data_IF_831213972491
#
_entry.id   IF_831213972491
#
_cell.length_a   1.000
_cell.length_b   1.000
_cell.length_c   1.000
_cell.angle_alpha   90.00
_cell.angle_beta   90.00
_cell.angle_gamma   90.00
#
_symmetry.space_group_name_H-M   'P 1'
#
loop_
_entity.id
_entity.type
_entity.pdbx_description
1 polymer ?
#
# COMPACT_ATOMS: atom_id res chain seq x y z
N UNK A 1 -3.94 -33.38 6.13
CA UNK A 1 -2.59 -33.07 5.19
C UNK A 1 -1.74 -31.91 5.31
N UNK A 2 -0.98 -31.55 5.79
CA UNK A 2 -0.15 -30.30 5.41
C UNK A 2 0.25 -30.70 4.27
N UNK A 3 0.46 -29.93 3.87
CA UNK A 3 0.88 -29.28 1.69
C UNK A 3 2.35 -28.93 2.27
N UNK A 4 3.57 -29.65 1.54
CA UNK A 4 4.88 -29.38 1.27
C UNK A 4 4.88 -28.90 0.05
N UNK A 5 5.31 -27.45 -0.21
CA UNK A 5 5.83 -27.44 -1.71
C UNK A 5 7.06 -27.54 -1.96
N UNK A 6 7.25 -27.52 -3.30
CA UNK A 6 8.41 -28.04 -3.94
C UNK A 6 8.76 -26.81 -4.54
N UNK A 7 8.00 -26.09 -5.55
CA UNK A 7 8.09 -24.77 -5.97
C UNK A 7 8.82 -23.68 -5.03
N UNK A 8 9.76 -22.89 -5.62
CA UNK A 8 10.42 -22.00 -4.82
C UNK A 8 9.27 -20.97 -4.76
N UNK A 9 8.48 -20.61 -5.43
CA UNK A 9 7.36 -19.65 -6.01
C UNK A 9 6.73 -19.65 -4.58
N UNK A 10 6.13 -21.24 -4.16
CA UNK A 10 5.05 -21.44 -3.40
C UNK A 10 5.34 -21.60 -2.25
N UNK A 11 6.88 -22.04 -1.63
CA UNK A 11 7.17 -22.17 -0.44
C UNK A 11 7.80 -20.50 0.08
N UNK A 12 7.79 -19.38 -0.61
CA UNK A 12 8.27 -18.60 -0.57
C UNK A 12 6.77 -17.68 -0.41
N UNK A 13 5.32 -18.26 -1.23
CA UNK A 13 4.12 -17.69 -0.75
C UNK A 13 4.04 -18.36 0.75
N UNK A 14 4.08 -19.24 1.17
CA UNK A 14 3.49 -20.24 2.34
C UNK A 14 4.35 -19.78 3.31
N UNK A 15 5.77 -19.29 3.33
CA UNK A 15 6.50 -19.07 4.53
C UNK A 15 6.59 -17.27 4.84
N UNK A 16 6.23 -16.59 3.91
CA UNK A 16 6.06 -15.60 4.14
C UNK A 16 4.46 -14.98 4.54
N UNK A 17 3.82 -15.71 4.13
CA UNK A 17 2.49 -15.17 4.32
C UNK A 17 1.67 -14.60 3.68
N UNK A 18 1.98 -14.98 2.29
CA UNK A 18 1.02 -14.44 1.35
C UNK A 18 -0.01 -15.19 0.81
N UNK A 19 -0.07 -16.39 1.65
CA UNK A 19 -1.51 -17.28 0.81
C UNK A 19 -2.43 -16.94 1.80
N UNK A 20 -3.76 -16.52 0.94
CA UNK A 20 -5.31 -16.68 1.78
C UNK A 20 -5.75 -17.87 1.41
N UNK A 21 -5.62 -17.99 0.07
CA UNK A 21 -6.70 -19.20 -0.18
C UNK A 21 -5.80 -19.67 -1.58
N UNK A 22 -5.81 -20.97 -2.05
CA UNK A 22 -5.47 -21.52 -2.97
C UNK A 22 -6.38 -22.99 -3.76
N UNK A 23 -6.96 -22.82 -4.92
CA UNK A 23 -7.92 -23.81 -5.99
C UNK A 23 -6.91 -24.81 -5.74
N UNK A 24 -5.82 -25.14 -5.85
CA UNK A 24 -5.49 -26.23 -6.07
C UNK A 24 -3.74 -26.55 -5.57
N UNK A 25 -3.12 -26.53 -4.27
CA UNK A 25 -1.50 -26.77 -4.18
C UNK A 25 -0.98 -27.46 -4.86
N UNK A 26 -1.43 -28.60 -5.14
CA UNK A 26 -0.66 -29.61 -5.74
C UNK A 26 -0.30 -29.53 -7.29
N UNK A 27 -1.56 -29.34 -7.71
CA UNK A 27 -1.77 -29.13 -9.34
C UNK A 27 -0.89 -28.09 -9.92
N UNK A 28 -0.89 -27.15 -8.85
CA UNK A 28 -0.11 -25.48 -8.95
C UNK A 28 1.42 -25.86 -8.96
N UNK A 29 1.47 -26.06 -7.66
CA UNK A 29 3.07 -26.74 -7.73
C UNK A 29 3.87 -27.74 -8.29
N UNK A 30 2.94 -28.14 -9.27
CA UNK A 30 3.08 -29.53 -10.19
C UNK A 30 3.58 -28.22 -11.49
N UNK A 31 3.08 -27.52 -11.72
CA UNK A 31 2.98 -26.79 -12.63
C UNK A 31 4.42 -25.81 -13.10
N UNK A 32 4.35 -24.96 -11.75
CA UNK A 32 5.58 -24.05 -11.37
C UNK A 32 6.67 -24.80 -11.51
N UNK A 33 6.57 -26.28 -10.75
CA UNK A 33 8.37 -26.91 -11.08
C UNK A 33 8.47 -27.23 -12.63
N UNK A 34 7.58 -26.51 -13.65
CA UNK A 34 8.03 -27.12 -14.71
C UNK A 34 8.79 -25.76 -15.43
N UNK A 35 8.63 -24.51 -14.44
CA UNK A 35 9.10 -23.42 -14.98
C UNK A 35 8.50 -22.52 -16.01
N UNK A 36 9.34 -21.00 -15.53
CA UNK A 36 8.31 -20.38 -17.05
C UNK A 36 6.93 -19.90 -16.81
N UNK A 37 6.36 -20.31 -15.99
CA UNK A 37 4.89 -20.07 -16.04
C UNK A 37 4.10 -18.75 -15.73
N UNK A 38 3.55 -18.50 -16.84
CA UNK A 38 2.68 -17.01 -16.97
C UNK A 38 1.61 -17.35 -16.01
N UNK A 39 1.80 -15.93 -14.98
CA UNK A 39 0.90 -15.92 -14.23
C UNK A 39 0.26 -14.15 -13.97
N UNK A 40 -1.00 -14.04 -13.40
CA UNK A 40 -1.49 -12.36 -13.58
C UNK A 40 -1.81 -11.76 -12.64
N UNK A 41 -1.83 -10.61 -12.15
CA UNK A 41 -2.65 -9.75 -11.78
C UNK A 41 -3.62 -8.55 -12.38
N UNK A 42 -4.99 -8.10 -12.35
CA UNK A 42 -5.62 -7.32 -12.83
C UNK A 42 -4.93 -5.89 -11.42
N UNK A 43 -5.40 -5.00 -12.44
CA UNK A 43 -5.53 -3.81 -11.74
C UNK A 43 -6.39 -2.80 -12.65
N UNK A 44 -7.44 -2.25 -12.19
CA UNK A 44 -8.22 -1.03 -13.01
C UNK A 44 -7.50 0.02 -12.41
N UNK A 45 -7.65 0.76 -13.49
CA UNK A 45 -6.76 2.18 -13.21
C UNK A 45 -7.70 3.53 -12.89
N UNK A 46 -8.12 3.17 -11.47
CA UNK A 46 -9.09 4.71 -10.89
C UNK A 46 -8.35 5.23 -10.23
N UNK A 47 -7.17 5.70 -10.44
CA UNK A 47 -6.30 6.44 -10.22
C UNK A 47 -4.46 6.59 -10.68
N UNK A 48 -4.23 7.61 -10.83
CA UNK A 48 -3.07 7.87 -11.26
C UNK A 48 -1.92 7.14 -10.56
N UNK A 49 -2.03 6.79 -9.67
CA UNK A 49 -0.78 6.19 -8.79
C UNK A 49 -1.98 4.78 -7.91
N UNK A 50 -0.96 3.64 -7.43
CA UNK A 50 -1.19 2.69 -6.62
C UNK A 50 -1.02 3.36 -5.69
N UNK A 51 -1.93 2.66 -4.59
CA UNK A 51 -1.64 2.63 -3.11
C UNK A 51 -0.97 1.35 -2.90
N UNK A 52 -0.15 1.42 -1.25
CA UNK A 52 0.16 0.26 -0.13
C UNK A 52 -0.54 -0.64 -0.11
N UNK A 53 -1.97 -0.82 -0.18
CA UNK A 53 -2.88 -1.57 -0.25
C UNK A 53 -2.45 -3.04 -1.70
N UNK A 54 -2.50 -2.34 -2.75
CA UNK A 54 -2.18 -3.01 -3.91
C UNK A 54 -0.84 -3.74 -3.51
N UNK A 55 -0.05 -3.23 -2.72
CA UNK A 55 1.32 -3.88 -2.86
C UNK A 55 2.29 -4.98 -2.41
N UNK A 56 1.12 -5.74 -1.43
CA UNK A 56 1.25 -7.32 -1.21
C UNK A 56 1.11 -8.26 -2.60
N UNK A 57 0.41 -7.69 -3.42
CA UNK A 57 -0.16 -8.44 -4.93
C UNK A 57 0.86 -7.81 -5.82
N UNK A 58 1.58 -6.90 -6.20
CA UNK A 58 2.91 -6.24 -6.41
C UNK A 58 4.06 -7.61 -6.13
N UNK A 59 4.08 -7.59 -4.68
CA UNK A 59 4.78 -8.05 -4.43
C UNK A 59 4.97 -9.61 -4.56
N UNK A 60 4.14 -10.26 -4.83
CA UNK A 60 3.56 -11.56 -5.47
C UNK A 60 4.15 -11.60 -6.71
N UNK A 61 3.99 -11.19 -7.66
CA UNK A 61 4.27 -10.54 -9.23
C UNK A 61 5.57 -10.36 -9.03
N UNK A 62 6.06 -9.93 -7.97
CA UNK A 62 7.83 -10.19 -8.11
C UNK A 62 8.15 -11.10 -7.50
N UNK A 63 7.69 -11.94 -6.40
CA UNK A 63 8.63 -13.17 -6.51
C UNK A 63 8.28 -14.59 -7.07
N UNK A 64 6.87 -14.19 -7.59
CA UNK A 64 7.31 -14.73 -9.42
C UNK A 64 8.05 -14.53 -10.24
N UNK A 65 8.50 -13.81 -10.49
CA UNK A 65 9.71 -12.97 -11.51
C UNK A 65 11.28 -13.65 -11.03
N UNK A 66 11.36 -13.38 -9.67
CA UNK A 66 12.67 -13.78 -9.07
C UNK A 66 12.62 -15.82 -8.78
N UNK A 67 11.44 -16.24 -8.92
CA UNK A 67 11.69 -17.35 -8.62
C UNK A 67 11.33 -18.55 -10.21
N UNK A 68 11.77 -16.95 -11.06
CA UNK A 68 11.54 -18.15 -13.11
C UNK A 68 10.07 -18.00 -13.06
N UNK A 69 8.92 -17.49 -12.85
CA UNK A 69 7.73 -17.50 -13.50
C UNK A 69 7.52 -16.23 -13.91
N UNK A 70 6.76 -15.94 -15.25
CA UNK A 70 6.31 -14.65 -16.11
C UNK A 70 5.53 -13.90 -15.62
N UNK A 71 5.56 -13.16 -14.46
CA UNK A 71 4.50 -11.94 -14.04
C UNK A 71 3.82 -11.28 -15.32
N UNK A 72 2.45 -11.27 -15.14
CA UNK A 72 1.91 -10.45 -16.45
C UNK A 72 0.75 -9.30 -14.76
N UNK A 73 1.34 -8.36 -15.32
CA UNK A 73 0.49 -6.69 -14.88
C UNK A 73 -0.49 -6.70 -16.03
N UNK A 74 -1.60 -7.24 -15.49
CA UNK A 74 -3.17 -6.64 -16.46
C UNK A 74 -3.87 -5.17 -16.02
N UNK A 75 -3.48 -4.62 -17.17
CA UNK A 75 -4.35 -3.34 -16.75
C UNK A 75 -5.54 -3.34 -17.26
N UNK A 76 -6.46 -2.65 -16.55
CA UNK A 76 -8.11 -2.76 -16.33
C UNK A 76 -8.39 -1.82 -17.35
N UNK A 77 -8.08 -1.45 -18.53
CA UNK A 77 -8.43 -0.45 -19.09
C UNK A 77 -10.08 -0.53 -19.57
N UNK A 78 -10.07 -2.17 -20.12
CA UNK A 78 -12.05 -2.23 -20.55
C UNK A 78 -12.71 -2.42 -19.43
N UNK A 79 -12.01 -2.69 -18.18
CA UNK A 79 -13.05 -3.01 -16.91
C UNK A 79 -13.09 -1.63 -15.54
N UNK A 80 -11.97 -1.01 -16.23
CA UNK A 80 -12.16 0.08 -15.78
C UNK A 80 -13.11 1.03 -16.06
N UNK A 81 -13.66 1.32 -17.00
CA UNK A 81 -15.17 1.51 -17.76
C UNK A 81 -16.42 0.63 -17.32
N UNK A 82 -16.01 -0.15 -16.31
CA UNK A 82 -17.32 -0.64 -15.53
C UNK A 82 -17.48 -0.83 -14.05
N UNK A 83 -16.17 -1.01 -13.73
CA UNK A 83 -15.90 -0.77 -12.26
C UNK A 83 -16.15 -2.00 -11.27
N UNK A 84 -15.15 -2.58 -10.26
CA UNK A 84 -15.91 -3.94 -10.06
C UNK A 84 -16.54 -3.60 -8.73
N UNK A 85 -17.59 -4.32 -8.31
CA UNK A 85 -18.39 -3.77 -7.65
C UNK A 85 -17.97 -4.83 -5.78
N UNK A 86 -16.70 -5.31 -6.23
CA UNK A 86 -16.46 -6.62 -5.27
C UNK A 86 -16.23 -5.73 -3.48
N UNK A 87 -17.49 -6.53 -2.67
CA UNK A 87 -16.85 -5.38 -1.33
C UNK A 87 -16.50 -4.46 -0.95
N UNK A 88 -17.57 -3.38 -1.99
CA UNK A 88 -17.96 -2.08 -1.74
C UNK A 88 -19.24 -1.60 -1.97
N UNK A 89 -19.12 -0.43 -1.57
CA UNK A 89 -21.26 -0.04 -1.39
C UNK A 89 -21.22 1.01 -2.01
N UNK A 90 -20.53 2.11 -2.25
CA UNK A 90 -21.00 3.00 -2.91
C UNK A 90 -20.53 2.38 -4.93
N UNK A 91 -21.38 3.19 -5.64
CA UNK A 91 -21.18 3.21 -7.37
C UNK A 91 -19.86 3.61 -7.79
N UNK A 92 -19.04 3.60 -8.41
CA UNK A 92 -18.23 4.42 -8.94
C UNK A 92 -18.29 5.20 -9.96
N UNK A 93 -18.03 6.56 -10.39
CA UNK A 93 -17.62 7.84 -10.87
C UNK A 93 -17.12 6.99 -12.33
N UNK A 94 -18.19 7.19 -13.56
CA UNK A 94 -17.24 6.94 -14.44
C UNK A 94 -16.08 8.28 -15.27
N UNK A 95 -14.89 6.85 -15.40
CA UNK A 95 -13.89 8.01 -16.18
C UNK A 95 -13.90 8.07 -17.54
N UNK A 96 -13.41 8.79 -18.12
CA UNK A 96 -13.50 9.26 -19.15
C UNK A 96 -12.35 7.87 -19.60
N UNK A 97 -12.05 7.87 -21.08
CA UNK A 97 -10.63 6.91 -21.77
C UNK A 97 -9.54 7.87 -21.74
N UNK A 98 -9.41 9.25 -21.66
CA UNK A 98 -8.44 9.61 -21.57
C UNK A 98 -7.70 10.19 -19.98
N UNK A 99 -8.77 9.75 -19.07
CA UNK A 99 -7.96 9.88 -17.89
C UNK A 99 -8.05 8.17 -17.32
N UNK A 100 -8.23 7.19 -17.77
CA UNK A 100 -7.75 6.05 -17.79
C UNK A 100 -6.68 5.83 -17.97
N UNK A 101 -6.39 6.45 -19.34
CA UNK A 101 -5.39 6.46 -20.25
C UNK A 101 -3.85 7.01 -19.37
N UNK A 102 -3.98 8.12 -19.04
CA UNK A 102 -3.58 8.78 -17.92
C UNK A 102 -3.32 7.93 -16.61
N UNK A 103 -4.27 7.41 -16.04
CA UNK A 103 -3.76 7.02 -15.08
C UNK A 103 -2.84 5.17 -14.82
N UNK A 104 -3.45 4.60 -16.36
CA UNK A 104 -2.31 3.35 -16.65
C UNK A 104 -1.35 3.93 -16.62
N UNK A 105 -0.85 5.54 -17.38
CA UNK A 105 0.52 5.37 -17.23
C UNK A 105 1.27 6.15 -16.18
N UNK A 106 0.04 6.23 -14.93
CA UNK A 106 0.95 6.62 -14.14
C UNK A 106 1.12 5.25 -13.44
N UNK A 107 0.47 4.08 -13.37
CA UNK A 107 0.70 2.94 -12.47
C UNK A 107 1.71 2.30 -13.18
N UNK A 108 2.09 2.33 -14.51
CA UNK A 108 3.56 1.60 -15.12
C UNK A 108 4.34 2.10 -14.46
N UNK A 109 4.42 3.11 -13.87
CA UNK A 109 6.16 3.73 -13.09
C UNK A 109 5.90 2.97 -11.65
N UNK A 110 4.73 2.45 -11.13
CA UNK A 110 4.91 2.12 -10.15
C UNK A 110 5.58 0.48 -10.41
N UNK A 111 5.36 -0.13 -11.53
CA UNK A 111 5.43 -1.48 -11.67
C UNK A 111 6.76 -1.77 -12.09
N UNK A 112 7.44 -0.92 -13.32
CA UNK A 112 8.71 -0.53 -13.25
C UNK A 112 9.95 -0.81 -12.43
N UNK A 113 9.15 -0.36 -11.22
CA UNK A 113 10.50 -0.32 -9.94
C UNK A 113 10.48 -1.52 -9.50
N UNK A 114 9.28 -2.67 -9.56
CA UNK A 114 9.16 -4.09 -9.12
C UNK A 114 9.62 -5.01 -9.51
N UNK A 115 9.37 -4.93 -11.39
CA UNK A 115 9.30 -5.95 -12.53
C UNK A 115 10.54 -5.29 -13.55
N UNK A 116 10.87 -6.35 -13.89
CA UNK A 116 11.80 -6.21 -15.13
C UNK A 116 11.00 -6.65 -16.10
N UNK A 117 11.00 -5.65 -17.48
CA UNK A 117 10.01 -5.94 -18.43
C UNK A 117 11.21 -6.02 -19.72
N UNK A 118 12.46 -6.82 -19.47
CA UNK A 118 13.36 -6.81 -20.49
C UNK A 118 12.75 -7.85 -21.60
N UNK A 119 13.43 -8.27 -22.66
CA UNK A 119 12.71 -9.07 -23.32
C UNK A 119 13.73 -10.78 -22.84
N UNK A 120 14.10 -10.94 -20.90
CA UNK A 120 14.12 -11.79 -20.44
C UNK A 120 13.26 -12.60 -20.37
N UNK A 121 13.95 -14.43 -20.66
CA UNK A 121 12.55 -15.70 -20.51
C UNK A 121 11.63 -15.50 -19.03
N UNK A 122 11.68 -14.30 -18.18
CA UNK A 122 10.99 -14.55 -17.13
C UNK A 122 10.49 -12.44 -17.02
N UNK A 123 11.34 -12.25 -18.33
CA UNK A 123 10.63 -10.18 -18.28
C UNK A 123 9.04 -10.83 -18.29
N UNK A 124 8.61 -9.40 -17.13
CA UNK A 124 7.16 -9.19 -17.48
C UNK A 124 6.49 -8.94 -18.39
N UNK A 125 5.08 -9.22 -18.64
CA UNK A 125 4.33 -8.43 -19.30
C UNK A 125 3.36 -7.63 -19.14
N UNK A 126 3.03 -6.14 -19.35
CA UNK A 126 2.16 -5.27 -19.48
C UNK A 126 1.06 -5.42 -20.48
N UNK A 127 -0.05 -6.11 -20.13
CA UNK A 127 -1.37 -5.83 -21.05
C UNK A 127 -2.32 -5.03 -20.63
N UNK A 128 -2.85 -4.80 -21.87
CA UNK A 128 -4.07 -4.13 -21.29
C UNK A 128 -5.28 -4.65 -21.68
N UNK A 129 -6.46 -4.87 -20.84
CA UNK A 129 -7.75 -6.36 -21.39
C UNK A 129 -8.85 -4.86 -22.70
N UNK A 130 -8.39 -3.40 -22.44
CA UNK A 130 -9.06 -2.82 -23.79
C UNK A 130 -8.74 -3.29 -24.89
N UNK A 131 -7.62 -4.19 -25.15
CA UNK A 131 -7.16 -4.97 -26.38
C UNK A 131 -8.17 -5.93 -26.74
N UNK A 132 -9.12 -6.27 -26.04
CA UNK A 132 -10.12 -7.35 -26.32
C UNK A 132 -11.77 -6.53 -26.24
N UNK A 133 -11.59 -6.42 -24.64
CA UNK A 133 -12.73 -5.80 -24.52
C UNK A 133 -13.78 -4.81 -25.38
N UNK A 134 -12.51 -3.92 -25.90
CA UNK A 134 -13.17 -2.68 -26.55
C UNK A 134 -13.43 -2.86 -28.02
N UNK A 135 -13.34 -4.26 -28.62
CA UNK A 135 -13.68 -4.75 -29.73
C UNK A 135 -14.86 -6.00 -29.68
N UNK A 136 -15.41 -6.29 -28.79
CA UNK A 136 -16.53 -7.06 -28.33
C UNK A 136 -17.48 -7.03 -28.55
N UNK A 137 -17.92 -7.73 -29.80
CA UNK A 137 -19.57 -7.65 -30.39
C UNK A 137 -20.61 -7.85 -29.37
N UNK A 138 -21.28 -7.04 -28.52
CA UNK A 138 -22.16 -7.69 -27.27
C UNK A 138 -22.96 -8.81 -27.97
N UNK A 139 -23.20 -9.36 -28.66
CA UNK A 139 -24.45 -10.64 -29.10
C UNK A 139 -23.76 -11.84 -29.77
N UNK A 140 -22.96 -11.55 -30.10
CA UNK A 140 -21.31 -12.49 -29.91
C UNK A 140 -20.92 -13.29 -28.62
N UNK A 141 -20.82 -11.85 -28.14
CA UNK A 141 -20.20 -12.15 -26.20
C UNK A 141 -20.85 -12.91 -26.20
N UNK A 142 -22.60 -12.35 -25.45
CA UNK A 142 -23.00 -13.13 -24.91
C UNK A 142 -23.64 -14.28 -25.03
N UNK A 143 -23.41 -15.25 -26.73
CA UNK A 143 -23.41 -16.46 -27.30
C UNK A 143 -22.46 -17.06 -27.04
N UNK A 144 -21.54 -16.63 -27.29
CA UNK A 144 -20.27 -17.89 -27.02
C UNK A 144 -19.96 -17.86 -25.66
N UNK A 145 -19.21 -16.21 -24.89
CA UNK A 145 -19.36 -16.80 -23.67
C UNK A 145 -20.62 -16.04 -22.58
N UNK A 146 -21.33 -15.34 -22.76
CA UNK A 146 -22.56 -15.19 -21.80
C UNK A 146 -23.47 -16.72 -21.31
N UNK A 147 -23.27 -17.60 -22.71
CA UNK A 147 -23.94 -18.73 -22.05
C UNK A 147 -23.48 -19.66 -21.36
N UNK A 148 -22.16 -19.73 -20.65
CA UNK A 148 -21.56 -20.51 -19.33
C UNK A 148 -21.58 -20.16 -18.53
N UNK A 149 -22.21 -18.65 -17.96
CA UNK A 149 -22.59 -18.61 -16.53
C UNK A 149 -24.01 -18.55 -15.84
N UNK A 150 -24.25 -18.90 -15.21
CA UNK A 150 -25.77 -18.50 -14.55
C UNK A 150 -25.34 -17.59 -13.43
N UNK A 151 -26.67 -16.93 -13.61
CA UNK A 151 -27.41 -15.74 -12.77
C UNK A 151 -27.54 -15.95 -11.31
N UNK A 152 -28.17 -17.59 -11.27
CA UNK A 152 -28.45 -18.24 -10.14
C UNK A 152 -26.83 -18.01 -9.15
N UNK A 153 -26.05 -18.69 -10.14
CA UNK A 153 -24.73 -18.72 -9.30
C UNK A 153 -23.64 -17.57 -9.17
N UNK A 154 -23.64 -16.64 -10.16
CA UNK A 154 -23.42 -15.27 -10.03
C UNK A 154 -23.95 -15.04 -8.33
N UNK A 155 -25.07 -14.49 -8.32
CA UNK A 155 -26.04 -13.77 -6.84
C UNK A 155 -25.50 -14.75 -5.84
N UNK A 156 -25.08 -16.13 -5.98
CA UNK A 156 -24.18 -16.28 -4.40
C UNK A 156 -23.15 -16.30 -4.29
N UNK A 157 -22.32 -15.31 -4.99
CA UNK A 157 -21.07 -15.09 -4.54
C UNK A 157 -21.37 -14.10 -3.40
N UNK A 158 -20.47 -14.11 -2.38
CA UNK A 158 -20.40 -13.65 -1.36
C UNK A 158 -20.47 -12.00 -1.57
N UNK A 159 -19.81 -11.56 -2.57
CA UNK A 159 -19.15 -9.83 -2.79
C UNK A 159 -20.55 -9.31 -3.48
N UNK A 160 -21.06 -10.57 -4.00
CA UNK A 160 -22.81 -9.90 -4.69
C UNK A 160 -23.81 -9.74 -3.52
N UNK A 161 -23.84 -10.97 -3.25
CA UNK A 161 -24.76 -11.44 -2.19
C UNK A 161 -24.98 -10.17 -0.94
N UNK A 162 -23.69 -10.24 -0.78
CA UNK A 162 -23.70 -8.90 0.57
C UNK A 162 -24.40 -7.78 0.16
N UNK A 163 -24.30 -7.58 -0.97
CA UNK A 163 -24.88 -6.14 -1.39
C UNK A 163 -26.64 -6.30 -1.21
N UNK A 164 -27.04 -7.19 -2.16
CA UNK A 164 -28.24 -7.41 -2.09
C UNK A 164 -28.78 -7.77 -0.93
N UNK A 165 -28.17 -8.33 0.19
CA UNK A 165 -28.64 -8.52 1.60
C UNK A 165 -28.88 -7.20 2.38
N UNK A 166 -28.07 -6.01 1.59
CA UNK A 166 -27.85 -4.95 2.32
C UNK A 166 -28.56 -3.48 1.58
N UNK A 167 -30.08 -4.19 0.53
CA UNK A 167 -30.67 -3.90 -0.21
C UNK A 167 -29.99 -2.43 -0.72
N UNK A 168 -28.88 -2.66 -1.23
CA UNK A 168 -27.89 -1.46 -1.91
C UNK A 168 -28.01 -2.55 -3.78
N UNK A 169 -28.15 -1.13 -4.49
CA UNK A 169 -28.12 -1.02 -5.66
C UNK A 169 -26.99 -1.93 -6.34
N UNK A 170 -27.05 -3.01 -7.20
CA UNK A 170 -26.33 -3.27 -8.30
C UNK A 170 -26.49 -3.35 -9.60
N UNK A 171 -25.96 -2.53 -9.87
CA UNK A 171 -26.59 -1.72 -11.82
C UNK A 171 -26.22 -3.63 -12.83
N UNK A 172 -26.60 -3.05 -13.78
CA UNK A 172 -26.43 -4.07 -14.89
C UNK A 172 -24.90 -4.14 -15.22
N UNK A 173 -24.09 -2.58 -15.50
CA UNK A 173 -23.25 -2.79 -15.29
C UNK A 173 -21.93 -3.11 -14.41
N UNK A 174 -21.83 -3.25 -13.11
CA UNK A 174 -21.28 -3.85 -12.25
C UNK A 174 -21.52 -4.95 -12.42
N UNK A 175 -22.79 -5.81 -12.92
CA UNK A 175 -23.26 -6.95 -12.36
C UNK A 175 -22.15 -7.87 -13.49
N UNK A 176 -22.01 -7.13 -15.10
CA UNK A 176 -21.20 -8.19 -15.97
C UNK A 176 -19.63 -7.65 -15.50
N UNK A 177 -19.31 -7.42 -14.41
CA UNK A 177 -17.76 -6.98 -14.13
C UNK A 177 -16.93 -8.36 -13.96
N UNK A 178 -17.99 -9.43 -13.19
CA UNK A 178 -17.27 -10.81 -13.09
C UNK A 178 -17.03 -11.31 -14.40
N UNK A 179 -17.89 -11.16 -15.21
CA UNK A 179 -18.22 -11.90 -16.81
C UNK A 179 -16.81 -11.86 -17.51
N UNK A 180 -16.37 -10.11 -17.76
CA UNK A 180 -15.37 -9.40 -17.78
C UNK A 180 -14.04 -10.23 -17.16
N UNK A 181 -14.36 -10.17 -16.39
CA UNK A 181 -12.61 -10.56 -15.32
C UNK A 181 -12.52 -12.04 -15.17
N UNK A 182 -13.39 -12.90 -15.48
CA UNK A 182 -13.42 -14.13 -16.42
C UNK A 182 -13.00 -14.41 -17.89
N UNK A 183 -13.73 -13.62 -18.41
CA UNK A 183 -13.36 -13.25 -19.94
C UNK A 183 -11.45 -13.23 -20.11
N UNK A 184 -10.95 -12.24 -19.14
CA UNK A 184 -9.49 -12.04 -19.29
C UNK A 184 -8.78 -12.84 -18.81
N UNK A 185 -9.03 -14.13 -17.66
CA UNK A 185 -8.41 -15.46 -17.84
C UNK A 185 -8.47 -16.41 -19.22
N UNK A 186 -9.33 -15.98 -19.65
CA UNK A 186 -9.43 -16.93 -20.93
C UNK A 186 -8.50 -16.40 -21.97
N UNK A 187 -8.67 -15.42 -22.28
CA UNK A 187 -7.99 -14.13 -23.39
C UNK A 187 -6.53 -14.11 -23.01
N UNK A 188 -6.13 -14.43 -21.21
CA UNK A 188 -4.78 -13.95 -21.19
C UNK A 188 -4.29 -15.52 -21.35
N UNK A 189 -4.69 -16.36 -20.91
CA UNK A 189 -4.73 -17.96 -21.47
C UNK A 189 -4.35 -18.04 -22.82
N UNK A 190 -4.96 -18.01 -24.02
CA UNK A 190 -5.19 -18.37 -24.99
C UNK A 190 -3.81 -17.88 -25.89
N UNK A 191 -4.04 -16.23 -25.56
CA UNK A 191 -2.49 -15.12 -25.71
C UNK A 191 -1.60 -15.61 -25.10
N UNK A 192 -0.84 -15.79 -24.09
CA UNK A 192 -0.15 -15.73 -23.72
C UNK A 192 0.50 -17.01 -22.97
N UNK A 193 -0.37 -17.98 -23.11
CA UNK A 193 -0.47 -19.61 -22.16
C UNK A 193 -0.57 -19.43 -20.34
N UNK A 194 -1.08 -17.48 -19.97
CA UNK A 194 -1.26 -17.66 -18.51
C UNK A 194 -2.24 -18.72 -17.80
N UNK A 195 -1.57 -19.26 -16.76
CA UNK A 195 -2.00 -20.51 -15.88
C UNK A 195 -2.38 -20.09 -14.87
N UNK A 196 -2.30 -19.12 -13.90
CA UNK A 196 -2.69 -18.74 -12.86
C UNK A 196 -2.91 -17.34 -12.93
N UNK A 197 -3.95 -17.51 -12.26
CA UNK A 197 -4.47 -15.61 -11.20
C UNK A 197 -4.13 -15.60 -10.14
N UNK A 198 -3.93 -14.70 -9.82
CA UNK A 198 -3.65 -14.40 -8.14
C UNK A 198 -4.21 -13.19 -7.99
N UNK A 199 -4.59 -12.39 -6.37
CA UNK A 199 -5.54 -11.56 -6.74
C UNK A 199 -5.45 -11.14 -4.74
N UNK A 200 -6.06 -10.52 -4.71
CA UNK A 200 -6.91 -10.26 -3.13
C UNK A 200 -7.98 -11.54 -2.43
N UNK A 201 -7.92 -11.83 -1.55
CA UNK A 201 -8.76 -12.58 -1.34
C UNK A 201 -10.29 -12.38 -1.10
N UNK A 202 -10.98 -11.12 -1.57
CA UNK A 202 -12.11 -10.54 -2.31
C UNK A 202 -12.14 -11.04 -3.53
N UNK A 203 -11.57 -11.11 -4.33
CA UNK A 203 -11.56 -11.91 -5.65
C UNK A 203 -11.44 -13.22 -6.01
N UNK A 204 -11.93 -14.05 -5.26
CA UNK A 204 -11.87 -15.43 -5.18
C UNK A 204 -12.54 -15.53 -5.99
N UNK A 205 -13.54 -14.88 -5.83
CA UNK A 205 -15.35 -15.53 -6.61
C UNK A 205 -14.82 -15.23 -8.33
N UNK A 206 -14.37 -13.63 -8.54
CA UNK A 206 -13.71 -13.72 -10.20
C UNK A 206 -12.65 -15.03 -10.55
N UNK A 207 -11.68 -14.69 -9.81
CA UNK A 207 -10.98 -15.72 -9.99
C UNK A 207 -11.60 -17.31 -10.52
N UNK A 208 -12.24 -17.48 -9.30
CA UNK A 208 -12.67 -19.30 -9.93
C UNK A 208 -13.99 -19.30 -11.32
N UNK A 209 -14.60 -17.57 -11.40
CA UNK A 209 -15.68 -17.59 -12.21
C UNK A 209 -14.36 -17.77 -14.27
N UNK A 210 -13.09 -17.09 -13.95
CA UNK A 210 -12.01 -17.05 -14.85
C UNK A 210 -11.93 -18.31 -15.03
N UNK A 211 -11.67 -19.48 -13.90
CA UNK A 211 -11.18 -21.01 -14.20
C UNK A 211 -12.17 -21.45 -15.00
N UNK A 212 -13.68 -21.20 -14.33
CA UNK A 212 -14.36 -22.40 -14.45
C UNK A 212 -14.69 -22.15 -16.24
N UNK A 213 -14.91 -20.71 -16.66
CA UNK A 213 -14.80 -20.32 -18.23
C UNK A 213 -13.87 -21.00 -18.94
N UNK A 214 -12.22 -20.39 -18.67
CA UNK A 214 -11.53 -21.20 -19.17
C UNK A 214 -11.84 -22.93 -19.53
N UNK A 215 -11.87 -23.37 -18.53
CA UNK A 215 -12.11 -24.60 -18.63
C UNK A 215 -13.15 -25.50 -19.42
N UNK A 216 -14.33 -24.64 -19.44
CA UNK A 216 -15.42 -24.89 -20.31
C UNK A 216 -14.93 -24.32 -21.86
N UNK A 217 -14.39 -23.39 -22.20
CA UNK A 217 -14.01 -23.44 -23.42
C UNK A 217 -12.68 -23.31 -24.17
N UNK A 218 -12.07 -23.20 -23.19
CA UNK A 218 -10.24 -24.03 -23.68
C UNK A 218 -10.34 -25.65 -23.53
N UNK A 219 -10.59 -26.24 -22.44
CA UNK A 219 -11.10 -27.28 -21.89
C UNK A 219 -9.64 -27.61 -21.20
N UNK A 220 -8.49 -26.59 -20.91
CA UNK A 220 -7.72 -26.59 -20.09
C UNK A 220 -7.87 -26.13 -18.39
N UNK A 221 -7.14 -26.45 -17.92
CA UNK A 221 -6.56 -26.13 -16.75
C UNK A 221 -5.90 -25.18 -16.22
N UNK A 222 -6.49 -24.37 -15.53
CA UNK A 222 -5.76 -23.07 -14.99
C UNK A 222 -5.87 -23.00 -13.34
N UNK A 223 -4.97 -22.09 -13.04
CA UNK A 223 -5.06 -22.47 -11.06
C UNK A 223 -6.05 -20.79 -10.38
N UNK A 224 -5.95 -20.30 -9.03
CA UNK A 224 -5.91 -19.73 -8.46
C UNK A 224 -5.30 -19.57 -7.12
N UNK A 225 -4.89 -18.28 -6.62
CA UNK A 225 -4.14 -17.65 -5.65
C UNK A 225 -4.40 -16.68 -4.99
N UNK A 226 -4.88 -16.75 -3.81
CA UNK A 226 -5.34 -15.36 -3.06
C UNK A 226 -4.38 -14.98 -1.86
N UNK A 227 -4.35 -13.40 -1.94
CA UNK A 227 -4.00 -13.09 -0.79
C UNK A 227 -4.66 -12.32 0.52
N UNK A 228 -4.03 -12.31 1.54
CA UNK A 228 -4.75 -11.73 2.83
C UNK A 228 -5.56 -10.53 2.31
N UNK A 229 -6.74 -9.63 2.83
CA UNK A 229 -6.98 -7.76 3.08
C UNK A 229 -6.27 -7.97 4.45
N UNK A 230 -4.98 -7.18 4.43
CA UNK A 230 -4.35 -6.71 4.81
C UNK A 230 -4.71 -5.66 5.98
N UNK A 231 -4.73 -6.10 7.30
CA UNK A 231 -4.95 -4.99 8.60
C UNK A 231 -3.93 -5.23 9.35
N UNK A 232 -3.08 -3.75 10.01
CA UNK A 232 -2.91 -3.66 10.90
C UNK A 232 -2.95 -4.01 12.44
N UNK A 233 -2.58 -4.12 13.41
CA UNK A 233 -2.65 -5.31 14.74
C UNK A 233 -3.48 -4.25 15.47
N UNK A 234 -3.30 -2.98 15.22
CA UNK A 234 -4.86 -1.73 15.36
C UNK A 234 -6.00 -1.45 14.86
N UNK A 235 -5.96 -2.96 14.00
CA UNK A 235 -7.19 -3.34 13.72
C UNK A 235 -7.72 -2.27 12.05
N UNK A 236 -6.62 -1.37 11.57
CA UNK A 236 -6.84 -0.49 11.03
C UNK A 236 -6.65 -1.10 9.42
N UNK A 237 -7.48 -0.72 7.81
CA UNK A 237 -7.09 -1.80 6.69
C UNK A 237 -5.61 -0.81 6.42
N UNK A 238 -4.38 -1.97 5.64
CA UNK A 238 -3.65 -1.28 5.47
C UNK A 238 -3.82 -0.20 4.06
N UNK A 239 -2.60 1.24 3.89
CA UNK A 239 -3.13 2.11 2.84
C UNK A 239 -4.19 2.49 3.17
N UNK A 240 -4.75 2.89 4.53
CA UNK A 240 -6.09 4.00 4.73
C UNK A 240 -5.01 4.50 5.96
N UNK A 241 -4.34 5.75 5.71
CA UNK A 241 -3.76 6.67 6.88
C UNK A 241 -4.47 7.76 7.47
N UNK A 242 -4.51 8.33 8.39
CA UNK A 242 -5.43 9.36 9.08
C UNK A 242 -5.03 10.76 7.98
N UNK A 243 -4.02 10.90 6.95
CA UNK A 243 -4.28 12.13 5.52
C UNK A 243 -4.87 11.44 4.41
N UNK A 244 -5.33 9.99 4.40
CA UNK A 244 -5.28 9.15 3.31
C UNK A 244 -4.64 8.17 2.48
N UNK A 245 -4.62 8.29 1.89
CA UNK A 245 -4.48 7.08 0.73
C UNK A 245 -2.58 7.13 0.94
N UNK A 246 -2.21 5.98 1.14
CA UNK A 246 -0.39 6.01 0.79
C UNK A 246 0.12 5.59 -0.11
N UNK A 247 -0.01 6.73 -1.08
CA UNK A 247 0.26 6.67 -2.92
C UNK A 247 1.95 6.00 -2.88
N UNK A 248 2.01 5.40 -4.52
CA UNK A 248 3.12 4.57 -4.63
C UNK A 248 4.07 5.60 -5.59
N UNK A 249 3.48 6.52 -6.37
CA UNK A 249 3.93 7.49 -6.79
C UNK A 249 4.70 8.90 -6.14
N UNK A 250 5.76 9.71 -6.65
CA UNK A 250 6.65 10.48 -5.43
C UNK A 250 5.36 11.65 -5.88
N UNK A 251 5.26 11.90 -7.08
CA UNK A 251 4.23 13.43 -7.78
C UNK A 251 3.13 13.38 -6.39
N UNK A 252 2.35 12.21 -6.16
CA UNK A 252 1.22 12.25 -4.89
C UNK A 252 1.47 12.26 -3.82
N UNK A 253 3.21 11.23 -3.11
CA UNK A 253 3.35 11.04 -1.70
C UNK A 253 5.10 10.46 -1.76
N UNK A 254 5.51 12.03 -1.31
CA UNK A 254 6.94 11.77 -1.00
C UNK A 254 7.31 10.84 -0.56
N UNK A 255 8.81 10.27 -1.33
CA UNK A 255 9.70 9.16 -0.67
C UNK A 255 9.97 9.29 1.03
N UNK A 256 9.85 10.44 1.65
CA UNK A 256 10.51 10.89 2.92
C UNK A 256 8.60 10.41 3.13
N UNK A 257 7.58 10.96 3.25
CA UNK A 257 6.18 10.64 3.70
C UNK A 257 5.98 8.75 3.76
N UNK A 258 6.34 8.29 2.43
CA UNK A 258 6.52 6.86 2.02
C UNK A 258 7.38 6.16 3.21
N UNK A 259 8.36 6.80 3.39
CA UNK A 259 9.54 6.41 4.37
C UNK A 259 8.61 6.35 5.77
N UNK A 260 8.19 7.60 6.12
CA UNK A 260 8.00 7.61 7.32
C UNK A 260 6.43 6.95 7.66
N UNK A 261 5.54 6.15 6.88
CA UNK A 261 4.64 5.24 6.95
C UNK A 261 5.13 4.23 7.28
N UNK A 262 6.75 3.76 6.67
CA UNK A 262 7.09 2.39 7.12
C UNK A 262 7.72 2.16 8.59
N UNK A 263 8.31 3.79 8.75
CA UNK A 263 8.89 3.80 9.78
C UNK A 263 7.84 4.28 11.15
N UNK A 264 6.56 4.51 10.92
CA UNK A 264 5.77 4.67 12.00
C UNK A 264 4.92 3.18 11.94
N UNK A 265 5.34 1.97 11.36
CA UNK A 265 4.92 0.67 11.57
C UNK A 265 5.02 0.42 13.50
N UNK A 266 3.65 -0.58 13.35
CA UNK A 266 3.57 -1.20 15.16
C UNK A 266 4.42 -1.96 15.17
N UNK A 267 5.13 -2.40 16.87
CA UNK A 267 6.10 -3.02 16.85
C UNK A 267 5.51 -4.71 16.50
N UNK A 268 4.43 -4.65 16.75
CA UNK A 268 3.87 -6.04 16.24
C UNK A 268 3.75 -6.19 14.51
N UNK A 269 3.67 -5.66 14.23
CA UNK A 269 3.92 -5.59 13.03
C UNK A 269 5.18 -6.33 12.12
N UNK A 270 6.37 -5.36 12.67
CA UNK A 270 7.48 -5.60 12.00
C UNK A 270 8.13 -6.19 11.76
N UNK A 271 7.72 -7.37 12.48
CA UNK A 271 8.50 -8.93 11.77
C UNK A 271 7.74 -9.26 10.40
N UNK A 272 6.10 -9.20 10.63
CA UNK A 272 5.30 -9.50 9.39
C UNK A 272 5.50 -8.73 8.19
N UNK A 273 5.74 -7.52 8.40
CA UNK A 273 6.01 -6.45 7.04
C UNK A 273 7.19 -6.29 6.56
N UNK A 274 8.21 -6.64 7.04
CA UNK A 274 9.43 -7.29 6.78
C UNK A 274 9.30 -8.43 5.92
N UNK A 275 8.78 -9.38 6.18
CA UNK A 275 8.23 -10.55 5.45
C UNK A 275 7.33 -10.09 4.10
N UNK A 276 6.79 -9.24 3.90
CA UNK A 276 5.28 -9.45 3.30
C UNK A 276 5.84 -7.97 2.17
N UNK A 277 7.13 -7.24 2.25
CA UNK A 277 7.19 -6.02 1.80
C UNK A 277 8.58 -5.78 1.56
N UNK A 278 9.44 -6.51 1.61
CA UNK A 278 11.24 -6.44 1.69
C UNK A 278 11.70 -8.22 0.85
N UNK A 279 12.99 -8.22 0.76
CA UNK A 279 13.29 -9.40 -0.20
C UNK A 279 14.29 -9.69 0.82
N UNK A 280 14.45 -9.49 2.16
CA UNK A 280 15.39 -10.18 3.12
C UNK A 280 15.05 -11.36 3.53
N UNK A 281 16.10 -12.19 3.75
CA UNK A 281 15.99 -13.68 4.16
C UNK A 281 14.73 -13.57 5.60
N UNK A 282 13.97 -14.59 5.44
CA UNK A 282 13.17 -15.11 6.82
C UNK A 282 13.48 -14.83 8.05
N UNK A 283 14.42 -15.50 7.99
CA UNK A 283 15.59 -15.70 9.37
C UNK A 283 15.72 -14.18 9.77
N UNK A 284 16.05 -13.49 8.81
CA UNK A 284 16.42 -12.22 9.44
C UNK A 284 15.29 -11.29 9.60
N UNK A 285 14.37 -11.17 9.06
CA UNK A 285 12.71 -10.77 9.57
C UNK A 285 12.62 -11.20 10.66
N UNK A 286 12.18 -12.57 10.73
CA UNK A 286 12.77 -13.10 12.34
C UNK A 286 12.98 -12.45 13.26
N UNK A 287 14.42 -12.55 12.94
CA UNK A 287 15.58 -11.85 14.46
C UNK A 287 15.43 -10.27 13.95
N UNK A 288 14.76 -9.01 13.09
CA UNK A 288 14.47 -8.12 13.33
C UNK A 288 12.89 -7.85 14.25
N UNK A 289 12.27 -8.51 13.70
CA UNK A 289 11.14 -9.11 14.71
C UNK A 289 10.52 -9.26 16.01
N UNK A 290 11.65 -10.08 16.53
CA UNK A 290 11.95 -10.27 17.92
C UNK A 290 12.81 -9.37 19.23
N UNK A 291 13.01 -8.29 18.15
CA UNK A 291 13.55 -7.31 18.67
C UNK A 291 12.55 -6.79 19.28
N UNK A 292 12.92 -5.68 21.02
CA UNK A 292 12.15 -5.07 21.97
C UNK A 292 12.92 -3.98 22.36
N UNK A 293 11.90 -3.15 23.05
CA UNK A 293 12.66 -1.75 23.57
C UNK A 293 13.42 -0.56 22.76
N UNK A 294 14.52 -0.68 22.72
CA UNK A 294 14.62 0.50 21.95
C UNK A 294 15.12 -0.34 20.51
N UNK A 295 15.63 -1.21 20.57
CA UNK A 295 16.44 -1.97 19.46
C UNK A 295 15.32 -2.23 18.38
N UNK A 296 14.17 -2.24 18.77
CA UNK A 296 12.61 -2.23 17.41
C UNK A 296 13.31 -1.29 16.73
N UNK A 297 13.36 -0.13 17.02
CA UNK A 297 13.20 0.88 15.86
C UNK A 297 14.70 0.68 15.18
N UNK A 298 15.23 0.11 15.21
CA UNK A 298 16.53 -0.13 13.84
C UNK A 298 15.48 -1.08 12.70
N UNK A 299 15.14 -2.05 13.57
CA UNK A 299 13.99 -2.60 12.51
C UNK A 299 13.06 -1.93 11.84
N UNK A 300 12.81 -0.91 12.38
CA UNK A 300 11.64 -0.10 11.25
C UNK A 300 12.58 0.59 10.84
N UNK A 301 13.59 0.80 11.18
CA UNK A 301 14.93 1.67 9.69
C UNK A 301 14.76 0.80 8.69
N UNK A 302 15.12 -0.08 9.31
CA UNK A 302 15.38 -1.37 8.00
C UNK A 302 14.19 -1.53 7.10
N UNK A 303 12.92 -2.08 7.68
CA UNK A 303 12.01 -1.98 7.12
C UNK A 303 11.68 -1.09 6.04
N UNK A 304 11.87 0.61 6.68
CA UNK A 304 11.60 1.94 6.20
C UNK A 304 12.46 2.01 4.85
N UNK A 305 13.65 1.44 4.87
CA UNK A 305 14.80 1.82 3.94
C UNK A 305 14.62 0.93 2.87
N UNK A 306 14.21 -0.34 3.20
CA UNK A 306 13.85 -1.91 1.92
C UNK A 306 12.83 -1.22 1.01
N UNK A 307 11.95 -1.15 1.90
CA UNK A 307 10.78 -0.67 1.13
C UNK A 307 10.44 -0.01 0.47
N UNK A 308 11.35 1.48 0.69
CA UNK A 308 11.50 2.64 0.16
C UNK A 308 12.57 2.60 -1.06
N UNK A 309 13.84 2.21 -0.39
CA UNK A 309 14.50 1.55 -1.87
C UNK A 309 13.79 0.57 -2.80
N UNK A 310 13.39 -0.29 -2.31
CA UNK A 310 12.66 -0.75 -3.85
C UNK A 310 11.61 -0.18 -4.96
N UNK A 311 10.72 1.01 -4.28
CA UNK A 311 9.99 2.04 -5.01
C UNK A 311 10.88 2.99 -5.61
N UNK A 312 11.50 4.02 -4.50
CA UNK A 312 11.89 4.92 -5.17
C UNK A 312 13.77 5.42 -5.19
N UNK A 313 13.93 3.98 -4.93
CA UNK A 313 16.04 3.96 -5.27
C UNK A 313 16.49 4.11 -4.15
N UNK A 314 17.49 3.62 -3.55
CA UNK A 314 18.31 3.46 -3.03
C UNK A 314 18.61 4.95 -2.02
N UNK A 315 19.02 5.55 -3.11
CA UNK A 315 19.30 7.22 -2.99
C UNK A 315 18.09 8.05 -2.02
N UNK A 316 16.71 7.51 -2.48
CA UNK A 316 15.55 8.14 -2.06
C UNK A 316 15.38 7.99 -0.19
N UNK A 317 15.70 6.42 -0.06
CA UNK A 317 15.57 5.53 1.06
C UNK A 317 16.59 6.55 1.81
N UNK A 318 17.66 6.10 1.41
CA UNK A 318 19.11 7.16 2.30
C UNK A 318 18.48 8.56 2.49
N UNK A 319 18.39 9.85 1.63
CA UNK A 319 17.51 10.63 1.95
C UNK A 319 16.62 11.01 2.79
N UNK A 320 15.72 10.29 3.05
CA UNK A 320 14.13 10.13 3.72
C UNK A 320 14.91 9.55 5.30
N UNK A 321 15.80 8.88 5.10
CA UNK A 321 16.33 8.37 6.54
C UNK A 321 16.85 9.48 6.86
N UNK A 322 17.92 10.02 6.31
CA UNK A 322 18.96 11.48 6.70
C UNK A 322 17.85 12.40 7.37
N UNK A 323 16.96 12.93 6.67
CA UNK A 323 15.82 13.93 6.96
C UNK A 323 15.24 13.12 8.12
N UNK A 324 14.69 12.09 8.44
CA UNK A 324 13.82 11.77 9.61
C UNK A 324 14.96 12.04 10.57
N UNK A 325 16.50 11.63 10.58
CA UNK A 325 17.67 11.55 11.84
C UNK A 325 17.25 12.60 11.71
N UNK A 326 17.74 14.19 11.16
CA UNK A 326 18.05 15.51 10.87
C UNK A 326 16.77 15.78 11.69
N UNK A 327 15.84 15.68 11.64
CA UNK A 327 14.63 16.03 12.14
C UNK A 327 14.13 15.42 13.78
N UNK A 328 14.33 14.29 13.98
CA UNK A 328 14.56 13.39 15.12
C UNK A 328 16.10 14.24 15.98
N UNK A 329 17.05 14.57 15.71
CA UNK A 329 18.26 15.37 16.28
C UNK A 329 18.03 16.20 16.43
N UNK A 330 17.68 17.16 15.64
CA UNK A 330 17.18 18.84 16.07
C UNK A 330 15.50 18.80 16.67
N UNK A 331 15.29 17.36 16.68
CA UNK A 331 14.47 17.53 18.40
C UNK A 331 12.98 17.31 17.59
N UNK A 332 12.38 16.89 16.49
CA UNK A 332 11.47 16.55 15.70
C UNK A 332 10.77 15.50 16.20
N UNK A 333 9.68 15.38 16.89
CA UNK A 333 8.78 13.98 16.38
C UNK A 333 8.03 14.76 15.78
N UNK A 334 7.75 14.01 14.49
CA UNK A 334 6.67 13.94 13.15
C UNK A 334 5.20 13.79 14.49
N UNK A 335 3.77 14.02 13.90
CA UNK A 335 3.50 14.89 12.56
C UNK A 335 3.61 16.89 13.01
N UNK A 336 3.66 17.59 11.99
CA UNK A 336 3.65 19.10 12.14
C UNK A 336 4.27 20.12 13.51
N UNK A 337 5.58 19.91 13.76
CA UNK A 337 5.84 20.67 14.87
C UNK A 337 5.17 22.37 14.48
N UNK A 338 4.45 22.89 15.10
CA UNK A 338 4.00 23.91 14.90
C UNK A 338 4.64 25.04 15.17
N UNK A 339 5.24 25.94 13.78
CA UNK A 339 6.21 26.06 14.13
C UNK A 339 5.67 28.18 14.50
N UNK A 340 6.24 28.47 15.64
CA UNK A 340 5.41 29.88 15.63
C UNK A 340 6.16 30.73 15.20
N UNK A 341 5.99 31.57 13.78
CA UNK A 341 6.90 32.68 13.32
C UNK A 341 6.54 33.79 14.41
N UNK A 342 7.61 34.70 14.47
CA UNK A 342 7.31 35.88 15.29
C UNK A 342 7.72 37.28 14.49
N UNK A 343 7.10 38.44 14.18
CA UNK A 343 8.23 39.29 13.56
C UNK A 343 8.97 39.96 15.16
N UNK A 344 9.70 41.02 14.60
CA UNK A 344 10.35 41.76 15.54
C UNK A 344 9.20 42.65 16.44
N UNK A 345 8.14 43.30 16.20
CA UNK A 345 7.35 43.56 16.76
C UNK A 345 6.81 43.13 17.53
N UNK A 346 6.38 41.26 17.17
CA UNK A 346 6.23 40.65 18.50
C UNK A 346 6.73 40.38 19.19
N UNK A 347 8.08 40.31 19.27
CA UNK A 347 8.86 40.37 20.49
C UNK A 347 9.11 41.37 20.93
N UNK A 348 9.07 42.96 20.71
CA UNK A 348 9.77 43.96 21.03
C UNK A 348 11.12 43.84 21.99
N UNK A 349 10.94 44.61 23.05
CA UNK A 349 12.28 44.25 24.30
C UNK A 349 12.05 42.78 24.62
N UNK A 350 11.37 41.97 24.79
CA UNK A 350 11.06 40.80 24.67
C UNK A 350 10.05 40.08 25.38
N UNK A 351 10.06 39.05 25.17
CA UNK A 351 8.30 38.19 24.56
C UNK A 351 8.90 36.87 25.95
N UNK A 352 7.79 36.77 26.91
CA UNK A 352 8.47 35.53 27.94
C UNK A 352 7.77 34.38 27.88
N UNK A 353 8.55 33.17 28.17
CA UNK A 353 8.20 32.12 27.77
C UNK A 353 7.13 31.30 28.16
N UNK A 354 6.37 31.91 29.10
CA UNK A 354 5.17 31.02 29.07
C UNK A 354 4.66 31.96 27.98
N UNK A 355 4.35 33.16 27.70
CA UNK A 355 3.51 33.67 26.37
C UNK A 355 3.46 32.83 25.31
N UNK A 356 5.15 32.42 25.05
CA UNK A 356 5.39 31.32 23.77
C UNK A 356 4.86 29.76 23.52
N UNK A 357 5.18 29.50 25.23
CA UNK A 357 4.26 28.28 25.17
C UNK A 357 2.85 28.45 25.16
N UNK A 358 2.27 28.75 25.41
CA UNK A 358 0.84 29.20 24.64
C UNK A 358 0.53 29.18 23.41
N UNK A 359 1.36 30.35 22.70
CA UNK A 359 1.02 30.58 21.55
C UNK A 359 1.75 29.50 20.44
N UNK A 360 2.17 29.26 20.90
CA UNK A 360 2.79 27.81 19.95
C UNK A 360 1.54 26.36 20.56
N UNK A 361 0.71 26.57 20.73
CA UNK A 361 -0.48 25.77 21.07
C UNK A 361 -0.34 24.72 21.82
N UNK A 362 0.80 24.53 22.79
CA UNK A 362 1.41 23.84 23.85
C UNK A 362 0.57 23.15 24.59
N UNK A 363 -0.29 24.31 25.15
CA UNK A 363 -0.73 24.48 26.66
C UNK A 363 -2.12 25.72 26.14
N UNK A 364 -3.32 25.36 26.95
CA UNK A 364 -4.49 26.40 26.42
C UNK A 364 -4.15 27.65 27.00
N UNK A 365 -3.51 27.76 28.28
CA UNK A 365 -3.30 29.10 28.84
C UNK A 365 -2.36 29.20 29.88
N UNK A 366 -2.14 30.63 29.86
CA UNK A 366 -0.69 30.68 31.08
C UNK A 366 -0.75 30.16 32.63
N UNK A 367 -1.64 30.03 32.65
CA UNK A 367 -1.60 29.33 34.19
C UNK A 367 -1.26 28.03 34.20
N UNK A 368 -1.50 27.37 32.76
CA UNK A 368 -1.15 25.89 32.80
C UNK A 368 0.10 25.76 32.18
N UNK A 369 0.54 26.59 31.47
CA UNK A 369 2.53 27.49 31.32
C UNK A 369 3.54 26.89 32.80
N UNK A 370 2.50 27.72 33.49
CA UNK A 370 3.03 28.10 34.65
C UNK A 370 3.38 27.01 35.50
N UNK A 371 2.27 25.77 35.65
CA UNK A 371 2.28 24.78 36.09
C UNK A 371 3.11 24.15 35.56
N UNK A 372 3.26 23.82 34.48
CA UNK A 372 4.05 22.59 33.42
C UNK A 372 5.61 22.86 33.73
N UNK A 373 6.14 24.02 33.98
CA UNK A 373 7.00 24.75 34.16
C UNK A 373 7.54 24.28 35.84
N UNK A 374 6.72 24.53 36.64
CA UNK A 374 6.97 24.48 38.34
C UNK A 374 7.27 22.62 38.58
N UNK A 375 6.13 22.04 37.52
CA UNK A 375 6.33 20.15 37.83
C UNK A 375 7.41 20.01 37.15
N UNK A 376 8.45 20.35 36.57
CA UNK A 376 9.51 20.41 35.16
C UNK A 376 9.15 19.56 33.97
N UNK A 377 8.18 19.64 33.77
CA UNK A 377 7.47 19.21 32.77
C UNK A 377 7.84 19.96 30.94
N UNK A 378 8.34 21.26 31.43
CA UNK A 378 8.49 21.72 30.23
C UNK A 378 10.34 21.94 29.65
N UNK A 379 10.61 22.22 28.61
CA UNK A 379 11.96 21.68 28.13
C UNK A 379 12.13 23.30 26.96
N UNK A 380 13.19 23.85 26.80
CA UNK A 380 14.21 24.63 26.20
C UNK A 380 15.32 24.27 25.52
N UNK A 381 15.05 23.52 24.17
CA UNK A 381 16.01 23.40 23.82
C UNK A 381 16.36 21.91 24.25
N UNK A 382 15.37 20.87 24.59
CA UNK A 382 15.86 19.57 25.20
C UNK A 382 16.14 19.81 26.55
N UNK A 383 16.30 21.21 27.52
CA UNK A 383 16.99 20.94 28.68
C UNK A 383 15.93 21.51 28.93
N UNK A 384 15.68 21.17 30.65
CA UNK A 384 15.02 21.81 31.74
C UNK A 384 14.55 22.72 31.56
N UNK A 385 13.09 23.20 31.64
CA UNK A 385 12.47 25.05 31.53
C UNK A 385 12.24 24.65 33.50
N UNK A 386 13.07 25.46 33.86
CA UNK A 386 12.47 26.13 35.23
C UNK A 386 11.98 27.15 35.81
N UNK A 387 12.77 28.32 34.79
CA UNK A 387 12.54 29.74 35.14
C UNK A 387 11.22 30.53 34.52
N UNK A 388 10.16 29.95 34.79
CA UNK A 388 8.97 30.60 34.61
C UNK A 388 8.99 32.26 34.27
N UNK A 389 9.87 33.16 34.68
CA UNK A 389 9.84 34.47 34.53
C UNK A 389 11.19 34.69 33.17
N UNK A 390 11.29 33.79 32.68
CA UNK A 390 12.56 33.80 31.24
C UNK A 390 11.76 34.90 30.33
N UNK A 391 12.48 35.68 29.71
CA UNK A 391 12.58 36.65 28.64
C UNK A 391 13.27 36.17 27.62
N UNK A 392 12.33 35.79 26.76
CA UNK A 392 13.14 35.23 25.36
C UNK A 392 13.33 36.95 24.41
N UNK A 393 14.70 37.11 23.46
CA UNK A 393 14.98 38.67 22.77
C UNK A 393 14.99 37.89 21.32
N UNK A 394 14.95 39.30 20.54
CA UNK A 394 15.53 38.81 19.12
C UNK A 394 17.13 37.84 19.11
N UNK A 395 17.71 38.52 20.08
CA UNK A 395 19.29 37.67 20.23
C UNK A 395 19.29 36.52 20.47
N UNK A 396 17.97 35.89 21.50
CA UNK A 396 17.85 34.75 21.63
C UNK A 396 17.64 33.73 20.49
N UNK A 397 16.96 34.58 19.80
CA UNK A 397 15.78 33.73 18.87
C UNK A 397 16.75 33.94 17.47
N UNK A 398 17.97 34.56 17.21
CA UNK A 398 18.87 34.25 16.01
C UNK A 398 18.81 33.19 15.79
N UNK A 399 18.80 31.82 16.27
CA UNK A 399 18.39 30.29 15.95
C UNK A 399 17.05 29.90 16.34
N UNK A 400 16.20 29.04 15.96
CA UNK A 400 15.16 28.23 16.18
C UNK A 400 15.09 27.73 17.36
N UNK A 401 14.34 28.01 18.62
CA UNK A 401 14.33 27.19 19.91
C UNK A 401 13.06 26.27 19.45
N UNK A 402 13.84 25.59 20.29
CA UNK A 402 12.21 24.25 20.93
C UNK A 402 11.80 24.22 22.11
N UNK A 403 10.45 23.98 22.42
CA UNK A 403 9.62 24.11 23.39
C UNK A 403 8.85 23.03 23.25
N UNK A 404 9.14 22.17 24.68
CA UNK A 404 8.59 20.83 24.84
C UNK A 404 7.57 20.85 25.99
N UNK A 405 6.70 20.10 26.01
CA UNK A 405 5.15 19.98 26.63
C UNK A 405 5.12 18.48 27.05
N UNK A 406 5.73 17.88 27.69
CA UNK A 406 6.06 16.47 28.13
C UNK A 406 7.06 15.47 27.03
N UNK A 407 6.55 14.24 26.72
CA UNK A 407 7.18 14.13 26.04
C UNK A 407 6.92 13.41 24.75
N UNK A 408 5.67 14.32 24.46
CA UNK A 408 5.00 14.48 22.75
C UNK A 408 4.61 15.25 22.54
N UNK A 409 4.37 16.36 23.09
CA UNK A 409 4.43 17.92 22.34
C UNK A 409 5.39 18.46 22.17
N UNK A 410 5.78 19.02 21.06
CA UNK A 410 6.77 20.17 20.93
C UNK A 410 6.45 21.18 20.14
N UNK A 411 6.89 22.71 19.56
CA UNK A 411 6.80 23.29 19.10
C UNK A 411 8.19 24.01 18.57
N UNK A 412 8.32 24.85 17.50
CA UNK A 412 9.31 25.38 17.15
C UNK A 412 8.74 26.99 17.11
N UNK A 413 9.63 27.47 17.79
CA UNK A 413 9.74 29.27 17.74
C UNK A 413 10.87 29.46 17.59
N UNK A 414 10.79 30.85 16.37
CA UNK A 414 11.43 31.29 15.04
C UNK A 414 11.24 32.35 14.45
N UNK A 415 12.29 33.76 14.46
CA UNK A 415 12.01 34.75 14.09
C UNK A 415 11.91 34.43 12.65
N UNK A 416 11.00 35.45 12.37
CA UNK A 416 10.74 35.66 10.71
C UNK A 416 10.31 35.91 9.64
#
# INVERSE_FOLDING_TARGET
>A
MTFTPKSDFLQIMLERGFVADCTDYDGLDEALCKGGMPAYIGFDATASSLHVGSLIQIMMLRWLQKTGGRPITLMGGGTTKVGDPSFRADERPLLTPDMIDQNIAGIKQVFSAYLDYSDAPNGAMMINNAEWLDELNYLEFLRDIGRHFSVNRMLSFESVKSRLDREQSLSFLEFNYMILQAYDFLELHNRYGCMLQMGGSDQMGNIINGMELTRRVAEDRVFGLTSPLLTTSDGKKMGKSQNGAVWLNADMLSPYEFWQFWRNTTDADVGRFLKLYTELPVAECDRLGALAGSEINDAKVILANEVTALLHGAEAAKAAEATAREVFEKGGVGDDLPTLTLSHDDIGDGVSIVQLIVKSGLVKSGKEAKRLIAENGAKLNDEPLTDGGLMITTETLSSPIKLSAGKKRHALVQLG
#
